data_IF_312951140566
#
_entry.id   IF_312951140566
#
_cell.length_a   1.000
_cell.length_b   1.000
_cell.length_c   1.000
_cell.angle_alpha   90.00
_cell.angle_beta   90.00
_cell.angle_gamma   90.00
#
_symmetry.space_group_name_H-M   'P 1'
#
loop_
_entity.id
_entity.type
_entity.pdbx_description
1 polymer ?
#
# COMPACT_ATOMS: atom_id res chain seq x y z
N UNK A 1 24.97 8.98 -13.05
CA UNK A 1 23.66 8.97 -12.47
C UNK A 1 23.45 7.44 -12.67
N UNK A 2 23.33 6.75 -11.17
CA UNK A 2 22.84 5.42 -11.36
C UNK A 2 21.97 4.82 -11.71
N UNK A 3 21.90 4.36 -12.72
CA UNK A 3 19.93 3.54 -13.60
C UNK A 3 19.17 3.42 -12.42
N UNK A 4 18.94 4.32 -11.12
CA UNK A 4 17.74 2.98 -10.17
C UNK A 4 16.83 3.21 -11.30
N UNK A 5 16.44 2.02 -11.47
CA UNK A 5 14.87 1.60 -12.08
C UNK A 5 14.17 2.54 -11.26
N UNK A 6 13.42 3.13 -11.81
CA UNK A 6 12.03 4.21 -11.47
C UNK A 6 10.96 3.65 -11.82
N UNK A 7 10.17 3.58 -10.57
CA UNK A 7 8.99 2.87 -10.40
C UNK A 7 7.77 3.88 -11.17
N UNK A 8 6.28 2.54 -11.86
CA UNK A 8 5.51 3.56 -12.82
C UNK A 8 4.23 4.44 -11.38
N UNK A 9 4.42 5.74 -11.81
CA UNK A 9 3.03 6.79 -11.23
C UNK A 9 1.70 5.84 -11.75
N UNK A 10 1.39 6.09 -10.50
CA UNK A 10 -0.26 5.45 -10.65
C UNK A 10 -1.34 6.51 -9.89
N UNK A 11 -1.77 7.07 -10.87
CA UNK A 11 -2.72 8.13 -10.09
C UNK A 11 -3.94 7.51 -9.32
N UNK A 12 -4.05 8.21 -7.91
CA UNK A 12 -4.81 7.20 -6.85
C UNK A 12 -6.66 7.14 -7.73
N UNK A 13 -7.12 8.02 -8.63
CA UNK A 13 -8.36 7.72 -9.13
C UNK A 13 -8.28 6.42 -9.73
N UNK A 14 -6.80 5.98 -10.79
CA UNK A 14 -6.92 4.63 -11.53
C UNK A 14 -7.03 3.57 -10.45
N UNK A 15 -6.16 3.71 -9.48
CA UNK A 15 -6.22 3.12 -8.39
C UNK A 15 -7.45 2.49 -7.63
N UNK A 16 -8.54 3.23 -7.25
CA UNK A 16 -9.92 3.20 -7.01
C UNK A 16 -11.12 2.74 -7.67
N UNK A 17 -10.53 2.94 -8.86
CA UNK A 17 -11.39 2.54 -10.40
C UNK A 17 -11.48 1.35 -10.20
N UNK A 18 -10.18 1.12 -10.79
CA UNK A 18 -9.66 -0.99 -10.52
C UNK A 18 -10.16 -1.14 -9.56
N UNK A 19 -9.71 -0.93 -8.63
CA UNK A 19 -10.07 -1.85 -7.41
C UNK A 19 -11.12 -2.06 -7.06
N UNK A 20 -12.21 -1.14 -7.31
CA UNK A 20 -13.67 -1.14 -7.34
C UNK A 20 -14.66 -2.29 -8.34
N UNK A 21 -14.17 -1.91 -9.28
CA UNK A 21 -14.07 -2.71 -10.86
C UNK A 21 -13.64 -3.82 -10.80
N UNK A 22 -12.57 -4.07 -10.04
CA UNK A 22 -12.36 -5.99 -9.73
C UNK A 22 -12.37 -6.73 -8.33
N UNK A 23 -13.35 -5.52 -7.63
CA UNK A 23 -13.52 -6.57 -5.89
C UNK A 23 -12.42 -6.57 -5.32
N UNK A 24 -11.70 -5.54 -5.46
CA UNK A 24 -10.43 -5.36 -4.43
C UNK A 24 -8.94 -6.07 -5.03
N UNK A 25 -9.23 -7.28 -6.11
CA UNK A 25 -7.97 -8.16 -6.53
C UNK A 25 -6.96 -6.85 -7.06
N UNK A 26 -7.43 -6.01 -8.00
CA UNK A 26 -6.30 -5.08 -8.19
C UNK A 26 -5.28 -4.22 -7.55
N UNK A 27 -6.51 -3.66 -6.14
CA UNK A 27 -6.01 -3.18 -4.81
C UNK A 27 -4.58 -4.19 -4.04
N UNK A 28 -4.98 -5.66 -4.30
CA UNK A 28 -3.53 -6.33 -3.95
C UNK A 28 -2.45 -6.72 -5.07
N UNK A 29 -2.89 -6.45 -6.04
CA UNK A 29 -1.67 -6.45 -7.00
C UNK A 29 -0.85 -4.97 -7.31
N UNK A 30 -1.57 -4.13 -7.05
CA UNK A 30 -0.89 -2.76 -6.26
C UNK A 30 -0.03 -2.74 -5.55
N UNK A 31 -0.37 -3.45 -4.44
CA UNK A 31 0.22 -3.19 -3.10
C UNK A 31 1.28 -4.18 -3.58
N UNK A 32 1.14 -5.41 -4.15
CA UNK A 32 2.34 -5.91 -4.88
C UNK A 32 3.53 -5.29 -5.90
N UNK A 33 2.92 -4.93 -6.63
CA UNK A 33 4.08 -3.87 -7.55
C UNK A 33 4.79 -2.72 -6.99
N UNK A 34 3.93 -2.19 -5.87
CA UNK A 34 5.06 -0.77 -5.62
C UNK A 34 6.26 -1.67 -4.49
N UNK A 35 6.06 -2.50 -4.06
CA UNK A 35 6.97 -3.28 -3.11
C UNK A 35 8.26 -3.69 -4.41
N UNK A 36 7.83 -4.13 -5.20
CA UNK A 36 8.99 -4.95 -6.23
C UNK A 36 9.54 -3.76 -6.83
N UNK A 37 9.10 -2.84 -7.10
CA UNK A 37 9.36 -1.29 -7.50
C UNK A 37 10.32 -0.55 -6.48
N UNK A 38 9.80 -0.17 -5.40
CA UNK A 38 10.75 0.14 -3.94
C UNK A 38 12.25 -0.61 -3.85
N UNK A 39 11.48 -2.13 -3.58
CA UNK A 39 12.86 -2.76 -3.99
C UNK A 39 13.75 -3.04 -4.80
N UNK A 40 13.40 -2.77 -5.91
CA UNK A 40 14.49 -2.81 -7.17
C UNK A 40 14.99 -1.21 -7.07
N UNK A 41 14.35 -0.48 -6.89
CA UNK A 41 14.93 1.23 -6.74
C UNK A 41 15.96 1.24 -5.10
N UNK A 42 16.06 0.83 -4.47
CA UNK A 42 16.35 0.78 -3.05
C UNK A 42 17.61 -0.28 -2.86
N UNK A 43 17.35 -1.03 -4.08
CA UNK A 43 18.44 -2.45 -3.95
C UNK A 43 17.88 -3.11 -2.34
N UNK A 44 17.36 -2.56 -1.54
CA UNK A 44 16.71 -3.84 -0.87
C UNK A 44 14.77 -3.69 0.13
N UNK A 45 14.50 -4.42 0.68
CA UNK A 45 13.61 -4.17 0.78
C UNK A 45 12.56 -5.93 0.63
N UNK A 46 11.69 -5.85 1.16
CA UNK A 46 10.53 -7.00 1.07
C UNK A 46 10.32 -7.27 -0.02
N UNK A 47 10.00 -8.24 -0.42
CA UNK A 47 9.36 -8.80 -1.68
C UNK A 47 7.86 -8.44 -1.57
N UNK A 48 7.41 -7.65 -2.54
CA UNK A 48 5.59 -8.11 -2.39
C UNK A 48 4.93 -9.41 -2.23
N UNK A 49 5.52 -10.36 -2.89
CA UNK A 49 5.10 -11.87 -2.18
C UNK A 49 5.22 -12.13 -0.53
N UNK A 50 6.20 -11.34 -0.18
CA UNK A 50 6.28 -11.65 1.27
C UNK A 50 5.31 -10.73 2.61
N UNK A 51 4.81 -9.79 1.24
CA UNK A 51 3.84 -8.96 1.79
C UNK A 51 2.26 -9.02 1.70
N UNK A 52 1.98 -9.79 0.67
CA UNK A 52 0.71 -10.89 0.44
C UNK A 52 0.60 -11.72 0.77
N UNK A 53 1.55 -12.57 1.23
CA UNK A 53 1.49 -14.00 2.05
C UNK A 53 0.47 -14.38 3.20
N UNK A 54 0.99 -13.48 4.21
CA UNK A 54 0.07 -13.75 5.25
C UNK A 54 -1.19 -13.21 5.02
N UNK A 55 -1.77 -12.15 4.19
CA UNK A 55 -3.05 -11.91 3.94
C UNK A 55 -3.46 -13.21 3.46
N UNK A 56 -2.79 -14.04 2.34
CA UNK A 56 -3.57 -15.03 1.71
C UNK A 56 -3.31 -16.42 2.54
N UNK A 57 -2.19 -16.31 2.95
CA UNK A 57 -2.15 -17.81 4.27
C UNK A 57 -2.92 -17.79 5.50
N UNK A 58 -3.05 -16.58 5.56
CA UNK A 58 -3.09 -15.98 7.25
C UNK A 58 -5.21 -15.57 7.39
N UNK A 59 -5.28 -14.99 6.25
CA UNK A 59 -6.65 -14.50 6.24
C UNK A 59 -7.48 -15.20 4.80
N UNK A 60 -7.34 -14.85 4.14
CA UNK A 60 -8.11 -15.70 2.72
C UNK A 60 -8.01 -17.49 3.10
N UNK A 61 -7.29 -17.62 3.44
CA UNK A 61 -7.12 -19.50 3.56
C UNK A 61 -7.82 -19.59 4.50
N UNK A 62 -7.74 -19.34 6.13
CA UNK A 62 -8.50 -19.87 7.31
C UNK A 62 -9.89 -19.14 6.89
N UNK A 63 -10.40 -18.28 6.19
CA UNK A 63 -11.61 -18.05 5.91
C UNK A 63 -12.23 -18.67 4.68
N UNK A 64 -11.87 -19.03 3.96
CA UNK A 64 -12.46 -20.26 2.86
C UNK A 64 -12.51 -21.44 3.41
N UNK A 65 -12.03 -21.87 4.14
CA UNK A 65 -11.94 -23.34 4.90
C UNK A 65 -12.92 -23.12 5.92
N UNK A 66 -12.91 -22.28 6.88
CA UNK A 66 -14.21 -22.26 8.19
C UNK A 66 -15.38 -21.53 7.07
N UNK A 67 -15.54 -21.32 6.12
CA UNK A 67 -17.05 -20.72 5.45
C UNK A 67 -17.48 -22.49 4.59
N UNK A 68 -16.18 -23.10 3.66
CA UNK A 68 -16.23 -24.26 2.77
C UNK A 68 -16.53 -25.57 3.60
N UNK A 69 -15.66 -25.75 4.84
CA UNK A 69 -15.26 -26.89 5.87
C UNK A 69 -15.90 -27.13 6.83
N UNK A 70 -17.15 -27.73 7.02
CA UNK A 70 -17.92 -28.32 8.57
C UNK A 70 -16.73 -28.98 9.71
N UNK A 71 -15.75 -29.10 9.10
CA UNK A 71 -14.82 -30.21 10.05
C UNK A 71 -13.69 -29.14 10.43
N UNK A 72 -13.51 -27.90 10.15
CA UNK A 72 -12.85 -26.94 10.46
C UNK A 72 -13.33 -26.77 11.86
N UNK A 73 -12.23 -26.70 13.14
CA UNK A 73 -12.58 -26.23 14.51
C UNK A 73 -12.43 -24.50 14.27
N UNK A 74 -13.67 -24.01 14.99
CA UNK A 74 -14.02 -22.85 15.00
C UNK A 74 -12.56 -21.39 15.37
N UNK A 75 -11.78 -22.25 16.11
CA UNK A 75 -10.73 -21.65 16.57
C UNK A 75 -9.58 -21.17 15.61
N UNK A 76 -10.22 -21.73 14.35
CA UNK A 76 -8.98 -21.59 13.66
C UNK A 76 -8.84 -20.38 12.62
N UNK A 77 -10.14 -19.88 12.75
CA UNK A 77 -11.02 -18.32 12.37
C UNK A 77 -9.42 -17.17 13.36
N UNK A 78 -8.98 -17.75 14.49
CA UNK A 78 -8.23 -16.63 15.26
C UNK A 78 -6.80 -16.24 14.44
N UNK A 79 -6.23 -17.23 13.65
CA UNK A 79 -5.26 -17.14 12.74
C UNK A 79 -5.42 -16.35 12.56
N UNK A 80 -6.32 -15.51 11.24
CA UNK A 80 -6.94 -14.33 10.80
C UNK A 80 -6.16 -13.34 11.41
N UNK A 81 -6.36 -12.88 12.94
CA UNK A 81 -5.64 -12.37 13.28
C UNK A 81 -4.29 -11.98 13.52
N UNK A 82 -3.30 -13.00 13.12
CA UNK A 82 -1.91 -13.05 13.08
C UNK A 82 -1.77 -12.27 11.81
N UNK A 83 -2.53 -12.56 10.36
CA UNK A 83 -2.69 -12.41 9.51
C UNK A 83 -2.93 -10.51 9.09
N UNK A 84 -4.10 -10.19 10.26
CA UNK A 84 -4.39 -8.70 10.02
C UNK A 84 -3.21 -7.85 10.56
N UNK A 85 -2.49 -8.56 12.05
CA UNK A 85 -1.54 -8.06 12.79
C UNK A 85 -0.68 -7.91 11.91
N UNK A 86 -0.14 -8.72 10.72
CA UNK A 86 1.10 -8.54 9.62
C UNK A 86 0.59 -7.41 8.77
N UNK A 87 -0.63 -7.72 7.97
CA UNK A 87 -1.02 -6.12 7.08
C UNK A 87 -0.70 -4.83 7.53
N UNK A 88 -0.99 -4.71 9.11
CA UNK A 88 -0.62 -3.39 9.72
C UNK A 88 1.10 -3.29 9.80
N UNK A 89 1.72 -4.25 9.87
CA UNK A 89 3.29 -4.25 10.13
C UNK A 89 3.74 -3.75 8.44
N UNK A 90 3.26 -4.78 7.68
CA UNK A 90 3.59 -4.02 6.08
C UNK A 90 3.21 -2.80 5.47
N UNK A 91 1.78 -2.39 6.06
CA UNK A 91 1.69 -0.71 5.85
C UNK A 91 2.09 0.12 6.58
N UNK A 92 2.83 0.27 7.80
CA UNK A 92 3.38 0.29 8.38
C UNK A 92 4.97 0.67 8.03
N UNK A 93 5.30 -0.08 7.75
CA UNK A 93 6.95 -0.25 7.07
C UNK A 93 6.83 0.35 5.82
N UNK A 94 6.03 0.38 4.57
CA UNK A 94 5.28 1.21 3.59
C UNK A 94 5.31 2.71 3.47
N UNK A 95 4.62 3.16 4.55
CA UNK A 95 4.84 4.36 5.01
C UNK A 95 6.16 4.84 5.50
N UNK A 96 6.67 4.24 6.12
CA UNK A 96 7.85 4.82 6.45
C UNK A 96 8.86 5.09 5.21
N UNK A 97 8.79 3.91 4.32
CA UNK A 97 9.97 4.07 3.08
C UNK A 97 9.34 5.23 2.05
N UNK A 98 7.67 5.46 2.08
CA UNK A 98 7.54 6.52 1.07
C UNK A 98 7.94 7.47 1.66
N UNK A 99 8.00 7.95 3.23
CA UNK A 99 8.31 9.05 4.16
C UNK A 99 10.12 9.19 3.80
N UNK A 100 10.74 8.12 3.79
CA UNK A 100 12.26 7.97 3.49
C UNK A 100 12.45 8.41 2.04
N UNK A 101 12.02 7.94 1.59
CA UNK A 101 11.93 8.66 -0.12
C UNK A 101 11.81 10.21 -0.35
N UNK A 102 10.71 10.70 0.51
CA UNK A 102 10.50 12.52 0.38
C UNK A 102 11.84 12.88 1.34
N UNK A 103 12.33 12.18 2.10
CA UNK A 103 13.55 12.74 3.00
C UNK A 103 14.50 12.86 1.89
N UNK A 104 14.70 11.64 1.55
CA UNK A 104 15.88 11.59 0.94
C UNK A 104 16.21 12.69 -0.56
N UNK A 105 15.27 12.67 -0.87
CA UNK A 105 14.51 14.05 -1.99
C UNK A 105 14.96 15.63 -1.49
N UNK A 106 15.00 15.64 0.18
CA UNK A 106 15.05 17.08 0.81
C UNK A 106 13.83 17.36 0.77
N UNK A 107 12.52 16.64 0.19
CA UNK A 107 11.25 16.73 0.38
C UNK A 107 10.76 16.93 1.81
N UNK A 108 9.46 17.32 2.22
CA UNK A 108 8.95 16.95 3.57
C UNK A 108 7.96 15.82 3.38
N UNK A 109 8.07 15.03 4.68
CA UNK A 109 7.24 13.93 4.71
C UNK A 109 6.04 13.90 4.55
N UNK A 110 5.62 12.78 3.55
CA UNK A 110 4.13 13.21 3.07
C UNK A 110 2.96 12.40 3.95
N UNK A 111 3.50 11.47 4.60
CA UNK A 111 2.75 10.75 5.77
C UNK A 111 2.84 10.78 7.16
N UNK A 112 1.47 10.99 8.22
CA UNK A 112 1.90 10.75 9.53
C UNK A 112 1.54 9.38 9.79
N UNK A 113 2.70 8.35 10.24
CA UNK A 113 2.70 6.87 10.61
C UNK A 113 1.83 6.49 10.99
N UNK A 114 1.40 7.23 12.57
CA UNK A 114 0.65 6.93 13.40
C UNK A 114 -0.77 7.21 13.05
N UNK A 115 -1.42 7.80 12.21
CA UNK A 115 -2.53 7.81 12.27
C UNK A 115 -2.96 6.35 11.13
N UNK A 116 -2.14 5.25 11.25
CA UNK A 116 -2.41 3.68 10.93
C UNK A 116 -3.50 3.32 12.08
N UNK A 117 -3.56 3.51 13.08
CA UNK A 117 -3.65 3.17 14.25
C UNK A 117 -5.08 3.47 14.85
N UNK A 118 -5.42 4.94 14.38
CA UNK A 118 -6.63 6.10 14.51
C UNK A 118 -7.74 4.80 13.65
N UNK A 119 -9.27 4.81 14.30
CA UNK A 119 -9.74 3.53 13.54
C UNK A 119 -10.68 4.77 12.68
N UNK A 120 -10.66 4.32 11.33
CA UNK A 120 -11.41 4.70 9.90
C UNK A 120 -10.24 6.04 9.19
N UNK A 121 -9.13 6.09 9.72
CA UNK A 121 -8.28 6.83 9.33
C UNK A 121 -7.30 5.94 8.56
N UNK A 122 -7.22 4.59 8.62
CA UNK A 122 -6.16 3.73 7.92
C UNK A 122 -6.62 4.06 6.65
N UNK A 123 -7.89 4.11 5.95
CA UNK A 123 -8.33 4.03 4.76
C UNK A 123 -7.75 5.22 3.96
N UNK A 124 -7.77 6.75 4.73
CA UNK A 124 -7.57 8.20 4.03
C UNK A 124 -6.09 7.82 4.26
N UNK A 125 -5.27 7.25 5.02
CA UNK A 125 -3.54 7.38 5.15
C UNK A 125 -3.32 6.51 4.09
N UNK A 126 -4.04 4.80 3.60
CA UNK A 126 -3.69 4.38 3.10
C UNK A 126 -4.14 4.91 1.11
N UNK A 127 -5.32 6.05 1.01
CA UNK A 127 -5.16 6.91 -0.41
C UNK A 127 -4.15 7.79 -0.40
N UNK A 128 -3.19 8.42 0.84
CA UNK A 128 -2.46 9.39 0.52
C UNK A 128 -1.37 8.60 0.29
N UNK A 129 -0.84 6.99 1.12
CA UNK A 129 0.19 6.54 -0.07
C UNK A 129 0.38 6.56 -1.08
N UNK A 130 -0.57 6.46 -1.72
CA UNK A 130 -0.83 6.19 -3.50
C UNK A 130 -0.70 7.07 -3.88
N UNK A 131 -1.20 8.03 -3.33
CA UNK A 131 -1.06 9.39 -4.46
C UNK A 131 0.53 10.21 -4.07
N UNK A 132 1.14 10.02 -2.82
CA UNK A 132 2.18 10.62 -2.64
C UNK A 132 3.32 9.87 -3.34
N UNK A 133 2.68 8.11 -3.40
CA UNK A 133 4.11 7.67 -3.62
C UNK A 133 4.21 7.80 -5.99
N UNK A 134 2.33 7.57 -6.09
CA UNK A 134 2.40 8.17 -7.48
C UNK A 134 2.93 9.22 -7.59
N UNK A 135 2.89 10.60 -7.07
CA UNK A 135 3.67 11.91 -7.16
C UNK A 135 5.31 11.50 -7.09
N UNK A 136 5.62 11.08 -5.78
CA UNK A 136 7.47 10.86 -6.07
C UNK A 136 7.75 10.40 -7.20
N UNK A 137 7.00 9.50 -7.83
CA UNK A 137 7.65 8.56 -9.34
C UNK A 137 7.53 9.78 -10.35
N UNK A 138 6.46 10.68 -10.25
CA UNK A 138 5.85 11.36 -11.25
C UNK A 138 7.39 12.51 -11.14
N UNK A 139 7.54 12.78 -10.36
CA UNK A 139 8.51 14.13 -10.24
C UNK A 139 10.31 13.20 -10.10
N UNK A 140 10.43 12.48 -10.05
CA UNK A 140 11.07 11.39 -10.77
C UNK A 140 11.61 11.24 -11.98
N UNK A 141 10.49 11.44 -12.98
CA UNK A 141 10.04 10.74 -13.89
C UNK A 141 10.15 12.70 -15.23
N UNK A 142 10.37 13.65 -14.39
CA UNK A 142 9.34 14.87 -14.74
C UNK A 142 8.39 14.49 -15.70
N UNK A 143 7.65 14.25 -14.92
CA UNK A 143 6.43 14.19 -15.59
C UNK A 143 5.30 14.60 -14.82
N UNK A 144 3.89 15.23 -15.52
CA UNK A 144 2.93 15.83 -14.48
C UNK A 144 1.99 14.74 -14.45
N UNK A 145 1.33 14.37 -13.24
CA UNK A 145 0.19 13.40 -13.23
C UNK A 145 -0.73 13.98 -12.39
N UNK A 146 -1.45 14.71 -13.44
CA UNK A 146 -2.53 14.89 -12.50
C UNK A 146 -3.40 13.67 -11.64
N UNK A 147 -4.06 14.28 -10.85
CA UNK A 147 -4.68 13.21 -10.01
C UNK A 147 -6.07 14.03 -9.27
N UNK A 148 -7.34 14.18 -9.81
CA UNK A 148 -8.39 14.85 -9.43
C UNK A 148 -8.78 14.90 -8.72
N UNK A 149 -8.87 13.11 -7.79
CA UNK A 149 -9.52 12.87 -6.70
C UNK A 149 -8.24 13.60 -5.69
N UNK A 150 -7.30 13.28 -5.54
CA UNK A 150 -6.38 14.09 -4.32
C UNK A 150 -6.39 16.03 -4.59
N UNK A 151 -6.33 16.63 -5.92
CA UNK A 151 -6.31 17.57 -5.98
C UNK A 151 -7.96 17.87 -5.39
N UNK A 152 -8.84 17.55 -5.41
CA UNK A 152 -10.21 18.11 -4.67
C UNK A 152 -10.42 17.89 -3.18
N UNK A 153 -9.27 16.72 -3.08
CA UNK A 153 -9.50 16.64 -1.31
C UNK A 153 -8.47 17.60 -0.77
N UNK A 154 -8.35 18.09 -0.15
CA UNK A 154 -7.31 19.23 0.98
C UNK A 154 -6.08 17.94 1.91
N UNK A 155 -7.23 16.75 2.29
CA UNK A 155 -6.86 15.57 3.41
C UNK A 155 -6.06 14.42 2.73
N UNK A 156 -6.62 14.45 1.23
CA UNK A 156 -4.87 13.74 1.12
C UNK A 156 -3.84 14.06 -0.14
N UNK A 157 -4.13 14.93 -0.34
CA UNK A 157 -3.25 15.76 -1.13
C UNK A 157 -1.99 16.93 -0.17
N UNK A 158 -2.62 17.26 0.94
CA UNK A 158 -2.37 18.19 1.67
C UNK A 158 -1.01 17.78 2.20
N UNK A 159 0.04 18.23 1.87
CA UNK A 159 2.04 17.78 2.40
C UNK A 159 1.63 17.98 4.54
N UNK A 160 1.47 17.34 5.10
CA UNK A 160 1.05 17.23 6.68
C UNK A 160 2.49 18.03 7.17
#
# INVERSE_FOLDING_TARGET
MTDKLLGKPRPLWQVILFSVATLMLYYGWYKWIIQEELRRYNGFGWSGTLCLSPFVLGVAIPQLLWIFDPDVPGWFGWFSLVGIAWIYIVQFKLYRTVNELYRQAGMKEPLVVWWIFIPGFNLIVGLRQIHFLSEYWAIKQGIDVKDPLAENIPLLSANA
#
